data_IF_054175410698
#
_entry.id   IF_054175410698
#
_cell.length_a   1.000
_cell.length_b   1.000
_cell.length_c   1.000
_cell.angle_alpha   90.00
_cell.angle_beta   90.00
_cell.angle_gamma   90.00
#
_symmetry.space_group_name_H-M   'P 1'
#
loop_
_entity.id
_entity.type
_entity.pdbx_description
1 polymer ?
#
# COMPACT_ATOMS: atom_id res chain seq x y z
N UNK A 1 -28.10 3.40 -12.43
CA UNK A 1 -26.96 3.56 -11.54
C UNK A 1 -26.13 5.10 -11.49
N UNK A 2 -25.83 5.74 -13.05
CA UNK A 2 -25.50 7.05 -13.01
C UNK A 2 -26.59 8.34 -12.21
N UNK A 3 -27.80 8.14 -12.87
CA UNK A 3 -28.86 8.63 -12.29
C UNK A 3 -29.17 8.60 -10.97
N UNK A 4 -29.13 7.28 -10.70
CA UNK A 4 -29.21 6.64 -8.91
C UNK A 4 -28.31 7.96 -8.07
N UNK A 5 -27.43 7.83 -8.57
CA UNK A 5 -26.25 8.52 -7.31
C UNK A 5 -26.34 10.07 -7.57
N UNK A 6 -26.85 10.97 -8.26
CA UNK A 6 -27.22 11.78 -8.71
C UNK A 6 -28.48 12.25 -8.03
N UNK A 7 -29.52 11.26 -8.22
CA UNK A 7 -31.19 11.40 -7.11
C UNK A 7 -30.42 11.38 -6.00
N UNK A 8 -30.07 9.85 -5.46
CA UNK A 8 -29.71 10.12 -4.34
C UNK A 8 -28.63 11.49 -3.47
N UNK A 9 -28.06 11.81 -4.13
CA UNK A 9 -27.27 13.26 -3.49
C UNK A 9 -28.17 14.52 -3.59
N UNK A 10 -28.98 14.70 -4.33
CA UNK A 10 -29.78 16.09 -5.10
C UNK A 10 -30.98 16.10 -4.07
N UNK A 11 -31.54 15.03 -4.02
CA UNK A 11 -32.39 15.12 -2.81
C UNK A 11 -31.81 14.76 -1.24
N UNK A 12 -32.35 16.34 -0.85
CA UNK A 12 -31.61 16.33 0.20
C UNK A 12 -32.32 15.44 1.72
N UNK A 13 -33.12 14.50 1.56
CA UNK A 13 -34.12 14.13 2.28
C UNK A 13 -33.94 12.29 2.78
N UNK A 14 -33.34 12.28 1.69
CA UNK A 14 -32.88 10.90 2.05
C UNK A 14 -31.42 10.28 2.00
N UNK A 15 -30.65 11.11 1.56
CA UNK A 15 -28.99 10.89 1.77
C UNK A 15 -28.36 10.51 3.20
N UNK A 16 -29.08 11.47 3.97
CA UNK A 16 -28.25 11.90 5.02
C UNK A 16 -28.13 10.40 6.29
N UNK A 17 -28.34 9.08 6.28
CA UNK A 17 -28.77 8.05 6.87
C UNK A 17 -27.79 6.75 5.96
N UNK A 18 -27.71 7.22 4.86
CA UNK A 18 -26.62 6.14 4.37
C UNK A 18 -25.46 6.03 4.74
N UNK A 19 -25.70 4.48 4.97
CA UNK A 19 -23.99 3.58 6.16
C UNK A 19 -23.35 2.80 4.93
N UNK A 20 -23.72 2.27 3.77
CA UNK A 20 -22.85 1.85 2.76
C UNK A 20 -23.38 2.25 1.27
N UNK A 21 -22.12 2.25 0.50
CA UNK A 21 -22.35 2.72 -0.81
C UNK A 21 -21.58 1.84 -1.71
N UNK A 22 -21.93 0.58 -3.01
CA UNK A 22 -21.39 0.65 -3.55
C UNK A 22 -21.23 0.97 -4.74
N UNK A 23 -19.83 1.58 -5.57
CA UNK A 23 -19.99 2.15 -6.73
C UNK A 23 -18.86 1.18 -7.97
N UNK A 24 -19.40 0.91 -9.21
CA UNK A 24 -19.19 -0.02 -9.84
C UNK A 24 -18.96 0.33 -11.43
N UNK A 25 -17.58 0.24 -12.15
CA UNK A 25 -17.99 0.98 -13.01
C UNK A 25 -18.59 1.85 -13.74
N UNK A 26 -18.76 3.04 -13.08
CA UNK A 26 -19.51 4.34 -13.50
C UNK A 26 -17.87 5.14 -14.43
N UNK A 27 -17.85 4.76 -15.43
CA UNK A 27 -17.21 5.50 -16.31
C UNK A 27 -17.75 6.53 -16.80
N UNK A 28 -18.55 7.27 -16.76
CA UNK A 28 -19.17 8.80 -17.18
C UNK A 28 -19.29 9.19 -15.87
N UNK A 29 -18.85 9.10 -15.08
CA UNK A 29 -18.55 9.98 -13.62
C UNK A 29 -17.32 10.83 -13.06
N UNK A 30 -17.00 11.57 -12.99
CA UNK A 30 -15.72 12.28 -13.30
C UNK A 30 -15.21 12.16 -11.36
N UNK A 31 -14.19 12.38 -11.29
CA UNK A 31 -13.08 11.60 -10.05
C UNK A 31 -13.90 12.72 -9.11
N UNK A 32 -13.93 14.63 -9.45
CA UNK A 32 -15.14 15.39 -8.80
C UNK A 32 -16.24 15.22 -8.75
N UNK A 33 -17.26 14.73 -9.56
CA UNK A 33 -18.53 14.95 -9.25
C UNK A 33 -18.91 13.43 -8.50
N UNK A 34 -18.20 12.54 -8.61
CA UNK A 34 -17.83 11.18 -7.21
C UNK A 34 -17.30 11.97 -6.25
N UNK A 35 -16.55 13.28 -5.83
CA UNK A 35 -15.87 13.16 -4.65
C UNK A 35 -17.23 13.94 -3.84
N UNK A 36 -17.83 15.36 -4.93
CA UNK A 36 -19.12 16.38 -4.40
C UNK A 36 -20.33 15.14 -3.84
N UNK A 37 -20.40 14.10 -4.05
CA UNK A 37 -21.34 13.14 -3.88
C UNK A 37 -21.43 12.36 -2.66
N UNK A 38 -20.17 12.42 -2.40
CA UNK A 38 -19.48 11.51 -1.56
C UNK A 38 -19.32 12.03 0.30
N UNK A 39 -18.56 13.30 0.06
CA UNK A 39 -18.69 14.18 1.22
C UNK A 39 -20.14 14.75 1.42
N UNK A 40 -21.20 14.26 0.92
CA UNK A 40 -22.83 14.95 1.32
C UNK A 40 -22.88 13.70 1.67
N UNK A 41 -22.25 12.67 2.18
CA UNK A 41 -22.82 11.68 3.17
C UNK A 41 -21.81 11.27 4.57
N UNK A 42 -21.88 12.24 5.62
CA UNK A 42 -21.34 12.26 6.81
C UNK A 42 -21.46 11.05 7.64
N UNK A 43 -22.52 9.70 6.87
CA UNK A 43 -22.71 8.72 8.25
C UNK A 43 -22.56 7.87 7.46
N UNK A 44 -21.40 7.92 6.10
CA UNK A 44 -21.20 6.59 5.58
C UNK A 44 -20.05 5.75 6.35
N UNK A 45 -20.36 4.70 6.51
CA UNK A 45 -19.37 3.18 7.31
C UNK A 45 -18.67 2.58 6.34
N UNK A 46 -19.53 2.22 5.37
CA UNK A 46 -18.56 1.34 4.32
C UNK A 46 -19.05 2.37 2.78
N UNK A 47 -17.68 2.08 2.14
CA UNK A 47 -17.60 2.77 0.49
C UNK A 47 -17.05 1.24 0.14
N UNK A 48 -17.42 1.18 -1.33
CA UNK A 48 -16.86 0.47 -2.42
C UNK A 48 -16.74 0.96 -3.87
N UNK A 49 -15.62 1.55 -4.67
CA UNK A 49 -15.42 2.07 -5.63
C UNK A 49 -14.54 1.14 -6.75
N UNK A 50 -14.86 0.08 -7.06
CA UNK A 50 -14.64 -0.19 -8.13
C UNK A 50 -14.63 -0.40 -9.55
N UNK A 51 -13.82 -0.26 -10.68
CA UNK A 51 -13.40 0.18 -11.39
C UNK A 51 -13.58 1.74 -11.96
N UNK A 52 -13.60 2.56 -11.30
CA UNK A 52 -14.13 3.84 -11.49
C UNK A 52 -13.19 4.10 -11.35
N UNK A 53 -13.34 6.03 -11.70
CA UNK A 53 -11.88 6.96 -12.06
C UNK A 53 -12.42 7.98 -10.56
N UNK A 54 -11.06 7.32 -9.73
CA UNK A 54 -11.31 8.24 -8.80
C UNK A 54 -9.42 8.55 -8.47
N UNK A 55 -9.14 9.68 -8.31
CA UNK A 55 -7.80 10.44 -7.96
C UNK A 55 -7.28 10.05 -6.41
N UNK A 56 -5.98 10.09 -6.04
CA UNK A 56 -5.68 10.15 -4.89
C UNK A 56 -5.58 11.28 -3.92
N UNK A 57 -6.17 12.67 -5.13
CA UNK A 57 -6.60 13.89 -4.27
C UNK A 57 -8.04 14.05 -3.61
N UNK A 58 -9.00 13.33 -4.55
CA UNK A 58 -10.19 12.63 -4.40
C UNK A 58 -10.00 11.91 -3.27
N UNK A 59 -9.88 10.81 -2.81
CA UNK A 59 -9.68 9.61 -2.32
C UNK A 59 -9.52 10.53 -0.60
N UNK A 60 -8.35 12.07 -0.82
CA UNK A 60 -7.98 12.26 0.60
C UNK A 60 -8.71 12.99 0.76
N UNK A 61 -9.91 13.73 -0.07
CA UNK A 61 -10.65 14.65 0.12
C UNK A 61 -11.78 13.88 0.59
N UNK A 62 -12.10 12.45 0.28
CA UNK A 62 -13.23 11.50 0.82
C UNK A 62 -13.04 11.20 2.19
N UNK A 63 -11.56 10.98 2.36
CA UNK A 63 -11.16 10.06 3.77
C UNK A 63 -11.08 10.86 5.04
N UNK A 64 -11.12 12.39 4.63
CA UNK A 64 -11.03 13.89 5.55
C UNK A 64 -13.38 14.02 5.67
N UNK A 65 -13.57 13.15 4.57
CA UNK A 65 -15.09 14.47 4.71
C UNK A 65 -16.14 12.69 5.42
N UNK A 66 -15.67 12.21 5.66
CA UNK A 66 -16.07 10.61 6.16
C UNK A 66 -15.56 10.17 7.26
N UNK A 67 -15.85 10.97 8.76
CA UNK A 67 -15.10 10.28 9.68
C UNK A 67 -16.10 9.05 10.58
N UNK A 68 -16.98 8.40 10.20
CA UNK A 68 -17.39 7.35 9.98
C UNK A 68 -17.12 5.81 9.45
N UNK A 69 -16.20 6.33 8.63
CA UNK A 69 -15.83 5.19 7.41
C UNK A 69 -15.04 4.01 8.36
N UNK A 70 -15.59 2.84 8.22
CA UNK A 70 -14.77 1.53 8.70
C UNK A 70 -14.59 0.67 7.70
N UNK A 71 -15.23 0.86 6.39
CA UNK A 71 -14.77 -0.19 5.75
C UNK A 71 -14.52 0.52 4.38
N UNK A 72 -13.13 0.22 3.74
CA UNK A 72 -12.69 0.80 2.29
C UNK A 72 -12.47 -0.34 1.44
N UNK A 73 -13.15 -0.17 0.17
CA UNK A 73 -13.27 -1.32 -1.06
C UNK A 73 -12.64 -0.35 -1.91
N UNK A 74 -11.51 -0.45 -2.57
CA UNK A 74 -10.90 0.35 -3.64
C UNK A 74 -10.15 -0.85 -4.79
N UNK A 75 -10.97 -0.85 -5.65
CA UNK A 75 -10.87 -1.87 -6.87
C UNK A 75 -10.19 -1.16 -7.78
N UNK A 76 -9.28 -1.25 -8.26
CA UNK A 76 -8.85 -0.06 -9.99
C UNK A 76 -8.51 -1.39 -11.32
N UNK A 77 -8.64 -0.57 -11.76
CA UNK A 77 -8.31 -1.34 -13.21
C UNK A 77 -6.97 -1.77 -13.19
N UNK A 78 -6.61 -3.07 -13.51
CA UNK A 78 -5.24 -3.88 -13.44
C UNK A 78 -4.25 -2.56 -15.15
N UNK A 79 -3.45 -1.86 -14.39
CA UNK A 79 -1.93 -1.27 -15.55
C UNK A 79 -1.47 -2.54 -15.77
N UNK A 80 -0.91 -2.44 -16.80
CA UNK A 80 0.01 -3.12 -17.11
C UNK A 80 1.39 -2.32 -16.91
N UNK A 81 1.48 -0.94 -16.14
CA UNK A 81 2.38 -0.38 -16.50
C UNK A 81 3.61 -0.73 -14.89
N UNK A 82 4.86 -0.79 -15.57
CA UNK A 82 5.87 -1.03 -14.63
C UNK A 82 5.96 -0.29 -13.39
N UNK A 83 5.32 0.77 -12.87
CA UNK A 83 5.61 1.78 -12.07
C UNK A 83 4.69 1.65 -10.89
N UNK A 84 5.13 1.05 -10.05
CA UNK A 84 4.88 1.39 -8.72
C UNK A 84 4.82 2.41 -7.93
N UNK A 85 3.86 2.73 -7.29
CA UNK A 85 4.07 3.72 -6.51
C UNK A 85 2.85 3.49 -4.63
N UNK A 86 3.02 4.33 -4.12
CA UNK A 86 2.09 4.04 -3.00
C UNK A 86 0.87 5.45 -2.55
N UNK A 87 0.70 6.11 -3.79
CA UNK A 87 0.07 7.31 -3.61
C UNK A 87 -1.43 7.08 -3.22
N UNK A 88 -2.27 5.59 -3.57
CA UNK A 88 -3.86 5.26 -2.59
C UNK A 88 -3.39 4.82 -1.13
N UNK A 89 -2.21 4.18 -1.02
CA UNK A 89 -1.82 3.92 0.33
C UNK A 89 -1.53 4.90 1.07
N UNK A 90 -0.78 5.79 0.40
CA UNK A 90 -0.47 6.93 1.69
C UNK A 90 -1.49 8.14 1.55
N UNK A 91 -2.67 7.90 1.25
CA UNK A 91 -3.87 9.12 0.67
C UNK A 91 -4.94 8.18 2.15
N UNK A 92 -5.24 6.54 2.09
CA UNK A 92 -5.79 6.20 2.96
C UNK A 92 -5.13 6.48 4.11
N UNK A 93 -3.75 6.08 4.42
CA UNK A 93 -2.99 5.84 5.94
C UNK A 93 -2.98 7.68 6.79
N UNK A 94 -2.63 8.33 5.91
CA UNK A 94 -3.12 9.77 6.51
C UNK A 94 -4.77 10.71 6.61
N UNK A 95 -5.76 9.67 6.11
CA UNK A 95 -6.64 10.17 6.20
C UNK A 95 -8.30 9.29 6.75
N UNK A 96 -7.72 8.17 7.07
CA UNK A 96 -8.86 7.26 7.27
C UNK A 96 -8.02 6.58 8.46
N UNK A 97 -7.85 6.51 9.85
CA UNK A 97 -7.65 5.58 11.03
C UNK A 97 -8.30 4.93 11.49
N UNK A 98 -9.41 5.22 11.51
CA UNK A 98 -10.95 4.18 11.97
C UNK A 98 -11.07 3.21 10.62
N UNK A 99 -9.99 2.84 10.03
CA UNK A 99 -10.88 1.61 9.19
C UNK A 99 -10.26 0.48 10.14
N UNK A 100 -11.46 -0.75 9.27
CA UNK A 100 -11.42 -1.94 10.49
C UNK A 100 -11.42 -2.90 8.73
N UNK A 101 -11.70 -2.38 8.13
CA UNK A 101 -11.77 -3.70 7.09
C UNK A 101 -11.28 -2.80 5.60
N UNK A 102 -10.33 -2.86 5.44
CA UNK A 102 -9.55 -2.63 3.69
C UNK A 102 -9.39 -3.84 2.91
N UNK A 103 -10.09 -3.42 1.54
CA UNK A 103 -9.95 -4.54 0.10
C UNK A 103 -8.78 -3.47 -0.64
N UNK A 104 -8.05 -3.42 -1.14
CA UNK A 104 -7.06 -2.99 -2.09
C UNK A 104 -7.25 -4.58 -3.51
N UNK A 105 -7.48 -4.01 -4.97
CA UNK A 105 -7.69 -4.74 -5.52
C UNK A 105 -6.96 -4.59 -6.90
N UNK A 106 -5.60 -4.61 -7.15
CA UNK A 106 -5.00 -4.62 -8.13
C UNK A 106 -4.58 -2.80 -8.27
N UNK A 107 -4.11 -2.12 -6.86
CA UNK A 107 -3.96 -1.00 -6.62
C UNK A 107 -2.69 -1.11 -6.70
N UNK A 108 -1.46 -0.12 -6.83
CA UNK A 108 -0.21 -0.13 -6.80
C UNK A 108 0.50 0.16 -5.44
N UNK A 109 1.12 -0.71 -5.08
CA UNK A 109 1.30 -0.85 -3.44
C UNK A 109 2.75 -1.61 -3.08
N UNK A 110 3.90 -0.82 -2.42
CA UNK A 110 4.41 -1.09 -2.11
C UNK A 110 4.90 -1.79 -0.62
N UNK A 111 5.93 -1.99 0.32
CA UNK A 111 5.85 -2.76 1.52
C UNK A 111 5.39 -1.37 2.17
N UNK A 112 6.63 -0.04 1.65
CA UNK A 112 6.44 1.12 1.75
C UNK A 112 4.69 1.95 2.40
N UNK A 113 4.50 1.43 1.20
CA UNK A 113 2.73 2.12 1.66
C UNK A 113 1.80 0.67 2.38
N UNK A 114 2.49 -0.40 2.37
CA UNK A 114 2.05 -0.93 2.99
C UNK A 114 1.92 -0.67 4.85
N UNK A 115 3.04 -0.63 5.43
CA UNK A 115 3.98 -0.17 6.66
C UNK A 115 2.83 0.99 6.73
N UNK A 116 3.17 1.93 5.68
CA UNK A 116 2.32 3.15 6.48
C UNK A 116 0.54 3.20 6.71
N UNK A 117 -0.14 2.23 5.99
CA UNK A 117 -1.40 1.74 6.27
C UNK A 117 -1.33 1.09 7.58
N UNK A 118 -0.68 0.23 7.68
CA UNK A 118 -0.08 -0.62 9.45
C UNK A 118 -0.36 0.37 10.32
N UNK A 119 0.86 1.34 10.28
CA UNK A 119 1.10 2.33 11.12
C UNK A 119 0.21 3.79 11.49
N UNK A 120 -0.77 3.58 10.48
CA UNK A 120 -1.51 4.94 10.67
C UNK A 120 -3.30 4.16 10.86
N UNK A 121 -3.45 3.00 10.81
CA UNK A 121 -4.66 2.15 10.68
C UNK A 121 -4.99 1.24 11.79
N UNK A 122 -4.83 2.17 13.38
CA UNK A 122 -4.39 0.71 13.99
C UNK A 122 -5.57 -0.25 14.26
N UNK A 123 -7.10 0.43 13.97
CA UNK A 123 -8.23 -0.38 14.05
C UNK A 123 -8.35 -1.49 13.34
N UNK A 124 -7.11 -1.63 12.37
CA UNK A 124 -7.41 -2.46 11.16
C UNK A 124 -7.51 -4.19 11.47
N UNK A 125 -8.63 -5.30 10.97
CA UNK A 125 -9.06 -6.09 11.31
C UNK A 125 -8.71 -7.19 10.24
N UNK A 126 -9.02 -6.56 9.30
CA UNK A 126 -9.09 -6.95 8.01
C UNK A 126 -8.70 -6.55 6.85
N UNK A 127 -7.73 -6.93 5.97
CA UNK A 127 -7.06 -6.87 4.37
C UNK A 127 -6.82 -7.66 3.69
N UNK A 128 -6.85 -6.98 2.58
CA UNK A 128 -7.13 -7.93 1.11
C UNK A 128 -6.63 -7.08 0.03
N UNK A 129 -5.72 -7.50 -0.36
CA UNK A 129 -4.73 -7.09 -0.98
C UNK A 129 -3.83 -7.84 -2.09
N UNK A 130 -5.20 -8.33 -2.93
CA UNK A 130 -5.18 -9.44 -4.34
C UNK A 130 -4.94 -8.26 -5.38
N UNK A 131 -3.67 -9.02 -6.06
CA UNK A 131 -3.31 -8.47 -7.01
C UNK A 131 -2.64 -6.70 -7.33
N UNK A 132 -2.32 -6.01 -6.05
CA UNK A 132 -2.05 -5.10 -5.30
C UNK A 132 -0.11 -4.97 -5.94
N UNK A 133 0.48 -6.68 -5.71
CA UNK A 133 2.01 -6.30 -6.54
C UNK A 133 2.35 -7.77 -6.23
N UNK A 134 3.17 -8.73 -6.74
CA UNK A 134 3.89 -9.64 -6.66
C UNK A 134 5.23 -10.08 -6.09
N UNK A 135 5.38 -8.55 -5.27
CA UNK A 135 6.78 -8.74 -4.32
C UNK A 135 6.42 -8.43 -2.50
N UNK A 136 5.31 -8.44 -2.30
CA UNK A 136 4.82 -7.82 -1.16
C UNK A 136 5.12 -9.03 0.01
N UNK A 137 6.55 -9.00 0.39
CA UNK A 137 6.86 -9.98 1.38
C UNK A 137 6.92 -10.01 2.81
N UNK A 138 6.41 -8.76 3.13
CA UNK A 138 6.26 -8.58 4.77
C UNK A 138 4.57 -8.40 5.33
N UNK A 139 4.00 -9.55 5.75
CA UNK A 139 3.17 -9.85 6.73
C UNK A 139 3.82 -9.77 7.51
N UNK A 140 4.38 -8.63 8.46
CA UNK A 140 4.66 -8.84 10.19
C UNK A 140 3.96 -7.76 11.35
N UNK A 141 3.08 -8.78 12.01
CA UNK A 141 2.05 -7.70 12.92
C UNK A 141 2.97 -6.87 13.88
N UNK A 142 2.60 -6.45 14.86
CA UNK A 142 3.86 -5.49 16.13
C UNK A 142 4.30 -6.34 16.97
N UNK A 143 3.66 -7.87 16.70
CA UNK A 143 4.49 -8.71 17.71
C UNK A 143 4.69 -10.09 16.85
N UNK A 144 5.12 -9.97 15.37
CA UNK A 144 5.87 -11.32 14.65
C UNK A 144 6.98 -11.42 15.10
N UNK A 145 7.66 -13.04 15.12
CA UNK A 145 8.56 -12.98 15.80
C UNK A 145 10.03 -12.64 14.68
N UNK A 146 11.14 -11.71 14.77
CA UNK A 146 12.23 -11.81 13.83
C UNK A 146 13.48 -12.64 13.80
N UNK A 147 12.72 -14.04 13.84
CA UNK A 147 13.89 -15.10 13.64
C UNK A 147 13.89 -15.38 12.05
N UNK A 148 13.51 -14.92 11.54
CA UNK A 148 13.61 -15.46 9.88
C UNK A 148 14.21 -14.33 9.45
N UNK A 149 15.10 -13.23 10.39
CA UNK A 149 15.59 -12.20 9.80
C UNK A 149 16.90 -12.80 8.76
N UNK A 150 17.20 -12.79 8.04
CA UNK A 150 18.58 -13.03 6.80
C UNK A 150 19.87 -12.23 7.80
N UNK A 151 19.39 -11.59 8.57
CA UNK A 151 20.69 -10.95 9.47
C UNK A 151 20.57 -11.62 10.86
N UNK A 152 21.43 -12.57 11.33
CA UNK A 152 21.39 -12.46 12.97
C UNK A 152 21.86 -11.24 13.67
N UNK A 153 20.52 -10.23 14.23
CA UNK A 153 21.22 -9.47 15.24
C UNK A 153 21.61 -9.99 16.75
N UNK A 154 22.88 -10.28 16.65
CA UNK A 154 23.83 -10.10 17.90
C UNK A 154 23.19 -9.21 18.84
N UNK A 155 22.59 -9.45 19.42
CA UNK A 155 22.38 -8.48 21.16
C UNK A 155 23.46 -8.75 21.75
N UNK A 156 24.66 -7.85 21.62
CA UNK A 156 25.47 -7.72 22.79
C UNK A 156 25.45 -7.04 23.84
N UNK A 157 25.13 -8.58 24.94
CA UNK A 157 25.08 -7.81 26.32
C UNK A 157 26.19 -7.22 26.62
N UNK A 158 25.95 -5.72 27.02
CA UNK A 158 26.95 -4.55 27.63
C UNK A 158 26.87 -5.52 29.08
N UNK A 159 27.69 -5.89 29.61
CA UNK A 159 28.31 -6.24 31.33
C UNK A 159 29.39 -6.76 31.06
N UNK A 160 29.68 -5.75 31.68
CA UNK A 160 31.11 -5.67 32.96
C UNK A 160 32.35 -6.71 32.38
N UNK A 161 33.42 -6.32 32.59
CA UNK A 161 34.92 -6.69 33.50
C UNK A 161 35.17 -7.83 32.87
N UNK A 162 36.87 -6.81 32.78
CA UNK A 162 38.42 -7.92 32.88
C UNK A 162 38.56 -8.87 32.13
N UNK A 163 39.94 -9.23 31.29
CA UNK A 163 41.25 -9.34 31.19
C UNK A 163 40.83 -10.43 30.41
N UNK A 164 41.27 -10.54 29.13
CA UNK A 164 42.42 -10.70 27.94
C UNK A 164 42.26 -10.84 26.69
N UNK A 165 43.07 -10.34 25.96
CA UNK A 165 43.66 -10.05 24.49
C UNK A 165 44.47 -10.93 24.23
N UNK A 166 44.59 -12.07 23.63
CA UNK A 166 45.54 -11.70 22.37
C UNK A 166 44.72 -12.64 20.69
N UNK A 167 44.32 -11.61 19.91
CA UNK A 167 44.32 -12.24 18.60
C UNK A 167 45.46 -12.91 17.85
N UNK A 168 46.08 -14.05 16.99
CA UNK A 168 45.37 -14.17 16.15
C UNK A 168 45.18 -15.15 14.82
N UNK A 169 44.97 -15.12 13.71
CA UNK A 169 45.00 -16.21 12.99
C UNK A 169 44.36 -17.81 12.78
N UNK A 170 44.05 -18.60 12.08
CA UNK A 170 44.16 -18.72 10.39
C UNK A 170 42.94 -20.15 10.13
N UNK A 171 42.65 -20.04 8.98
CA UNK A 171 42.55 -20.71 7.59
C UNK A 171 41.68 -21.88 7.34
N UNK A 172 40.79 -22.06 6.70
CA UNK A 172 41.06 -23.03 5.65
C UNK A 172 39.43 -24.38 6.11
N UNK A 173 38.66 -24.48 5.28
CA UNK A 173 38.42 -25.48 4.38
C UNK A 173 37.18 -25.09 3.06
N UNK A 174 38.45 -25.18 2.20
CA UNK A 174 38.01 -25.54 0.58
C UNK A 174 36.20 -25.75 0.24
N UNK A 175 35.99 -24.92 -0.49
CA UNK A 175 35.54 -25.41 -1.99
C UNK A 175 34.83 -24.57 -2.74
N UNK A 176 35.92 -24.33 -4.04
CA UNK A 176 35.60 -24.33 -5.32
C UNK A 176 34.04 -23.88 -6.02
N UNK A 177 34.22 -22.91 -6.41
CA UNK A 177 33.43 -22.30 -7.39
C UNK A 177 33.86 -20.96 -8.21
N UNK A 178 34.26 -21.98 -9.60
CA UNK A 178 35.25 -21.34 -10.82
C UNK A 178 33.74 -20.06 -11.33
N UNK A 179 34.60 -18.98 -11.26
CA UNK A 179 34.14 -17.96 -11.73
C UNK A 179 34.57 -18.41 -13.37
N UNK A 180 33.50 -18.70 -14.18
CA UNK A 180 34.05 -18.14 -15.72
C UNK A 180 33.84 -16.43 -16.14
N UNK A 181 34.98 -16.39 -17.06
CA UNK A 181 35.18 -15.45 -17.65
C UNK A 181 34.16 -14.15 -18.23
N UNK A 182 33.57 -13.26 -17.81
CA UNK A 182 33.32 -11.83 -18.40
C UNK A 182 34.40 -11.42 -19.37
N UNK A 183 34.41 -11.92 -20.48
CA UNK A 183 35.19 -11.28 -21.37
C UNK A 183 34.77 -9.61 -21.66
N UNK A 184 35.89 -8.80 -21.58
CA UNK A 184 36.16 -7.58 -21.93
C UNK A 184 35.44 -7.12 -23.39
N UNK A 185 34.29 -6.30 -23.80
CA UNK A 185 34.14 -5.92 -25.16
C UNK A 185 34.40 -4.47 -25.29
N UNK A 186 35.81 -3.61 -25.01
CA UNK A 186 36.04 -2.92 -25.17
C UNK A 186 36.16 -2.51 -26.98
N UNK A 187 34.86 -1.91 -27.53
CA UNK A 187 35.42 -1.18 -29.19
C UNK A 187 34.93 0.05 -29.49
N UNK A 188 35.56 0.99 -29.28
CA UNK A 188 35.71 2.52 -29.11
C UNK A 188 35.49 3.19 -31.17
N UNK A 189 35.27 3.79 -31.66
CA UNK A 189 35.07 4.58 -32.85
C UNK A 189 33.76 3.88 -33.48
N UNK A 190 33.07 4.79 -34.73
CA UNK A 190 33.58 6.36 -35.43
C UNK A 190 32.72 6.89 -34.74
N UNK A 191 32.63 8.02 -35.33
CA UNK A 191 32.12 9.08 -36.34
C UNK A 191 30.85 9.20 -37.49
N UNK A 192 30.34 10.19 -37.46
CA UNK A 192 29.98 10.25 -39.17
C UNK A 192 28.93 9.78 -39.81
N UNK A 193 27.44 10.12 -39.82
CA UNK A 193 26.66 10.82 -40.87
C UNK A 193 25.71 11.29 -40.77
#
# INVERSE_FOLDING_TARGET
MVLEIFFLVSHRSHSSNLRSLKLAKCSPVTSEGLTEALVKLPLLEELEVSYCSLSVESLRVIGHSLPNLKTLKLNRLYTPFPFMDDDDALAISETMPRLSHLQLFANKLTDAGLNAILDNCPDLEHLDLRQCSESIQVFRRPCDSTDDYPHYVTIIPTDSSDDDDPYPYAYDHDSDYSYEDYDLYDYDSVYDF
#
